data_IF_743048117750
#
_entry.id   IF_743048117750
#
_cell.length_a   1.000
_cell.length_b   1.000
_cell.length_c   1.000
_cell.angle_alpha   90.00
_cell.angle_beta   90.00
_cell.angle_gamma   90.00
#
_symmetry.space_group_name_H-M   'P 1'
#
loop_
_entity.id
_entity.type
_entity.pdbx_description
1 polymer ?
#
# COMPACT_ATOMS: atom_id res chain seq x y z
N UNK A 1 17.06 22.19 0.63
CA UNK A 1 17.53 22.90 -0.40
C UNK A 1 16.44 23.77 -1.38
N UNK A 2 15.38 24.13 -0.48
CA UNK A 2 14.41 24.89 -0.86
C UNK A 2 14.63 26.76 -1.01
N UNK A 3 15.29 27.15 -0.68
CA UNK A 3 15.05 28.76 -0.10
C UNK A 3 16.11 29.30 -0.99
N UNK A 4 16.67 28.76 -1.86
CA UNK A 4 17.40 30.00 -2.72
C UNK A 4 16.18 29.93 -4.41
N UNK A 5 16.04 29.30 -4.51
CA UNK A 5 14.48 29.21 -5.91
C UNK A 5 13.36 29.91 -5.03
N UNK A 6 12.58 30.23 -3.90
CA UNK A 6 11.70 31.03 -3.62
C UNK A 6 12.28 32.55 -3.52
N UNK A 7 14.00 33.04 -3.31
CA UNK A 7 13.98 34.28 -3.41
C UNK A 7 14.47 35.05 -4.93
N UNK A 8 15.25 34.11 -5.80
CA UNK A 8 14.70 34.75 -7.46
C UNK A 8 13.94 34.36 -7.86
N UNK A 9 12.69 33.78 -7.34
CA UNK A 9 11.24 34.24 -7.40
C UNK A 9 10.73 34.97 -7.51
N UNK A 10 10.46 35.72 -5.95
CA UNK A 10 10.14 37.03 -5.26
C UNK A 10 10.95 38.36 -6.19
N UNK A 11 12.35 38.04 -6.33
CA UNK A 11 12.82 39.38 -7.21
C UNK A 11 12.34 39.31 -8.53
N UNK A 12 12.53 38.23 -9.38
CA UNK A 12 11.55 38.28 -10.29
C UNK A 12 9.95 38.86 -10.26
N UNK A 13 9.42 38.30 -9.69
CA UNK A 13 8.13 38.98 -9.35
C UNK A 13 8.14 40.50 -9.24
N UNK A 14 9.06 41.09 -8.78
CA UNK A 14 9.14 42.28 -7.95
C UNK A 14 9.84 43.30 -9.31
N UNK A 15 10.66 42.85 -9.90
CA UNK A 15 11.16 43.44 -11.00
C UNK A 15 9.84 43.44 -12.91
N UNK A 16 9.56 42.55 -12.82
CA UNK A 16 8.15 42.52 -13.81
C UNK A 16 7.14 43.75 -13.11
N UNK A 17 6.94 43.28 -11.87
CA UNK A 17 5.71 44.40 -11.33
C UNK A 17 6.08 46.12 -11.38
N UNK A 18 7.18 46.31 -11.42
CA UNK A 18 7.86 47.60 -11.62
C UNK A 18 7.85 47.93 -12.56
N UNK A 19 8.19 46.91 -13.61
CA UNK A 19 8.47 47.71 -15.33
C UNK A 19 6.76 47.69 -15.55
N UNK A 20 6.04 46.89 -15.38
CA UNK A 20 4.83 46.81 -15.70
C UNK A 20 3.67 48.28 -15.23
N UNK A 21 4.04 48.78 -13.94
CA UNK A 21 3.90 50.09 -13.66
C UNK A 21 4.26 50.91 -14.50
N UNK A 22 5.46 51.25 -14.95
CA UNK A 22 6.21 52.45 -15.16
C UNK A 22 5.96 51.99 -17.01
N UNK A 23 5.89 50.89 -17.56
CA UNK A 23 4.40 50.65 -18.70
C UNK A 23 3.61 51.23 -18.75
N UNK A 24 2.66 51.15 -17.79
CA UNK A 24 1.23 51.58 -17.74
C UNK A 24 1.00 53.35 -17.34
N UNK A 25 1.89 53.61 -16.61
CA UNK A 25 2.33 54.81 -16.69
C UNK A 25 2.72 55.72 -18.02
N UNK A 26 3.43 55.36 -18.84
CA UNK A 26 3.66 55.73 -19.53
C UNK A 26 2.88 55.55 -21.26
N UNK A 27 2.05 54.54 -20.68
CA UNK A 27 0.70 54.53 -21.90
C UNK A 27 -0.32 55.19 -21.53
N UNK A 28 -0.55 55.73 -20.46
CA UNK A 28 -1.66 56.55 -20.07
C UNK A 28 -1.07 57.86 -20.10
N UNK A 29 0.08 58.38 -19.79
CA UNK A 29 0.69 59.85 -19.65
C UNK A 29 1.59 60.20 -20.76
N UNK A 30 2.03 59.20 -21.43
CA UNK A 30 2.47 59.79 -23.02
C UNK A 30 1.57 60.30 -24.25
N UNK A 31 0.13 59.62 -24.46
CA UNK A 31 -0.44 60.44 -25.32
C UNK A 31 -1.33 61.66 -24.93
N UNK A 32 -1.23 61.71 -23.64
CA UNK A 32 -1.93 62.99 -22.90
C UNK A 32 -0.94 64.18 -22.74
N UNK A 33 0.54 63.78 -22.44
CA UNK A 33 1.37 64.54 -22.70
C UNK A 33 1.59 65.28 -23.62
N UNK A 34 1.66 64.10 -24.97
CA UNK A 34 1.92 64.66 -26.32
C UNK A 34 1.03 65.67 -26.85
N UNK A 35 -0.87 65.07 -26.80
CA UNK A 35 -1.43 65.94 -27.10
C UNK A 35 -1.53 67.52 -26.35
N UNK A 36 -1.38 67.37 -25.56
CA UNK A 36 -1.06 68.89 -24.48
C UNK A 36 -0.14 69.52 -25.19
N UNK A 37 1.33 68.79 -25.06
CA UNK A 37 2.20 69.56 -25.54
C UNK A 37 2.02 69.92 -27.47
N UNK A 38 1.40 69.35 -28.13
CA UNK A 38 1.04 69.61 -29.16
C UNK A 38 -0.01 70.71 -29.24
N UNK A 39 -1.37 70.65 -28.74
CA UNK A 39 -2.05 71.94 -28.35
C UNK A 39 -1.27 72.85 -28.13
N UNK A 40 -0.39 72.70 -27.17
CA UNK A 40 0.19 74.21 -27.00
C UNK A 40 1.56 74.93 -27.75
N UNK A 41 1.97 74.36 -28.23
CA UNK A 41 2.61 74.42 -29.13
C UNK A 41 1.86 75.21 -30.23
N UNK A 42 0.82 74.27 -30.90
CA UNK A 42 -0.45 75.01 -31.81
C UNK A 42 -1.26 76.16 -31.15
N UNK A 43 -0.96 76.47 -30.22
CA UNK A 43 -1.48 77.63 -29.29
C UNK A 43 -0.52 78.82 -29.35
N UNK A 44 0.82 78.38 -29.01
CA UNK A 44 1.68 79.84 -29.07
C UNK A 44 2.35 79.94 -30.80
N UNK A 45 2.07 79.18 -31.58
CA UNK A 45 2.09 79.42 -33.01
C UNK A 45 1.10 80.77 -33.64
N UNK A 46 -0.17 81.08 -32.89
CA UNK A 46 -0.62 81.90 -33.14
C UNK A 46 -0.41 83.04 -32.36
N UNK A 47 0.46 83.32 -32.01
CA UNK A 47 1.24 84.74 -31.04
C UNK A 47 2.63 85.22 -31.28
N UNK A 48 2.46 84.41 -32.75
CA UNK A 48 4.10 84.81 -33.16
C UNK A 48 4.48 85.34 -34.84
N UNK A 49 5.41 86.12 -35.00
CA UNK A 49 5.74 86.71 -36.34
C UNK A 49 5.92 85.68 -37.31
N UNK A 50 5.18 86.01 -38.51
CA UNK A 50 5.22 84.77 -39.56
C UNK A 50 6.44 84.35 -40.10
N UNK A 51 7.84 84.31 -39.82
CA UNK A 51 8.54 82.67 -40.02
C UNK A 51 8.86 82.04 -38.67
N UNK A 52 8.56 82.48 -37.58
CA UNK A 52 8.87 81.18 -36.42
C UNK A 52 7.54 80.96 -36.38
N UNK A 53 5.59 80.97 -37.28
CA UNK A 53 4.91 80.19 -37.09
C UNK A 53 5.20 79.21 -38.13
N UNK A 54 6.05 79.26 -38.95
CA UNK A 54 6.48 78.04 -39.74
C UNK A 54 7.27 77.08 -39.24
N UNK A 55 7.75 77.25 -38.18
CA UNK A 55 8.88 76.39 -37.50
C UNK A 55 8.17 75.63 -36.25
N UNK A 56 6.84 76.76 -35.34
CA UNK A 56 6.55 76.13 -35.03
C UNK A 56 4.78 75.35 -35.01
N UNK A 57 4.17 75.34 -36.41
CA UNK A 57 3.34 74.16 -36.98
C UNK A 57 3.81 72.79 -37.49
N UNK A 58 5.63 73.60 -37.90
CA UNK A 58 6.01 71.93 -38.69
C UNK A 58 6.34 71.04 -37.33
N UNK A 59 6.90 71.69 -36.34
CA UNK A 59 7.71 71.03 -34.63
C UNK A 59 6.00 70.52 -34.81
N UNK A 60 4.69 71.41 -34.22
CA UNK A 60 3.59 70.67 -33.74
C UNK A 60 2.97 69.41 -35.07
N UNK A 61 2.81 69.27 -36.37
CA UNK A 61 2.96 67.93 -36.84
C UNK A 61 3.73 66.95 -36.69
N UNK A 62 5.35 67.20 -36.47
CA UNK A 62 6.18 66.04 -36.31
C UNK A 62 5.58 65.81 -34.63
N UNK A 63 5.48 66.35 -34.10
CA UNK A 63 5.22 65.47 -32.62
C UNK A 63 3.52 64.94 -32.96
N UNK A 64 2.58 64.91 -33.74
CA UNK A 64 1.37 64.63 -33.94
C UNK A 64 1.82 63.20 -34.66
N UNK A 65 2.86 63.11 -35.35
CA UNK A 65 3.08 62.08 -36.21
C UNK A 65 4.39 60.88 -34.74
N UNK A 66 4.63 61.88 -34.22
CA UNK A 66 5.46 60.94 -33.36
C UNK A 66 4.33 60.23 -31.93
N UNK A 67 3.89 61.18 -31.65
CA UNK A 67 2.45 60.31 -31.07
C UNK A 67 1.63 59.27 -31.69
N UNK A 68 1.49 59.68 -32.95
CA UNK A 68 0.45 58.20 -33.45
C UNK A 68 1.67 57.13 -33.74
N UNK A 69 2.60 56.87 -33.71
CA UNK A 69 3.80 56.24 -33.90
C UNK A 69 3.93 55.40 -32.56
N UNK A 70 4.15 56.47 -31.42
CA UNK A 70 4.52 54.99 -29.94
C UNK A 70 3.33 55.03 -29.96
N UNK A 71 1.86 55.69 -30.08
CA UNK A 71 1.03 54.41 -29.79
C UNK A 71 0.50 53.40 -30.87
N UNK A 72 1.20 53.42 -31.89
CA UNK A 72 1.00 52.37 -32.85
C UNK A 72 2.01 51.24 -32.41
N UNK A 73 3.54 51.15 -31.85
CA UNK A 73 4.48 50.40 -31.13
C UNK A 73 4.18 49.84 -30.16
N UNK A 74 3.09 51.22 -29.06
CA UNK A 74 2.71 50.47 -27.74
C UNK A 74 1.38 49.48 -28.15
N UNK A 75 0.67 49.88 -29.40
CA UNK A 75 -0.11 48.65 -29.29
C UNK A 75 0.13 47.78 -30.07
N UNK A 76 1.09 47.30 -30.83
CA UNK A 76 1.65 46.25 -31.57
C UNK A 76 2.61 45.85 -30.36
N UNK A 77 3.49 45.99 -29.75
CA UNK A 77 3.56 45.83 -28.17
C UNK A 77 3.02 44.90 -26.82
N UNK A 78 1.78 45.50 -26.98
CA UNK A 78 0.92 45.56 -25.84
C UNK A 78 -0.12 43.51 -25.90
N UNK A 79 0.49 43.14 -27.50
CA UNK A 79 -0.29 41.81 -27.41
C UNK A 79 0.44 40.82 -27.13
N UNK A 80 1.24 41.04 -25.83
CA UNK A 80 1.73 39.72 -25.04
C UNK A 80 1.02 39.99 -24.30
N UNK A 81 -0.19 40.46 -23.64
CA UNK A 81 -0.37 40.75 -21.66
C UNK A 81 -1.33 39.20 -21.74
N UNK A 82 -2.70 39.21 -22.06
CA UNK A 82 -3.63 38.40 -22.41
C UNK A 82 -3.21 36.94 -22.55
N UNK A 83 -2.51 36.64 -23.44
CA UNK A 83 -1.56 35.79 -23.60
C UNK A 83 -0.55 34.96 -22.71
N UNK A 84 0.21 35.99 -22.10
CA UNK A 84 1.39 35.86 -21.10
C UNK A 84 0.60 35.30 -20.09
N UNK A 85 0.00 35.67 -19.70
CA UNK A 85 -1.21 35.49 -18.59
C UNK A 85 -1.57 33.88 -18.52
N UNK A 86 -2.27 33.71 -19.78
CA UNK A 86 -2.50 32.41 -20.08
C UNK A 86 -2.09 31.41 -20.21
N UNK A 87 -0.55 31.47 -20.82
CA UNK A 87 0.33 30.92 -20.82
C UNK A 87 1.10 30.62 -19.66
N UNK A 88 1.25 31.88 -18.38
CA UNK A 88 1.64 31.04 -17.43
C UNK A 88 -0.05 30.64 -16.21
N UNK A 89 -1.00 30.89 -16.65
CA UNK A 89 -2.36 29.80 -16.27
C UNK A 89 -1.89 27.96 -16.23
N UNK A 90 -1.72 28.14 -17.99
CA UNK A 90 -1.32 26.79 -18.67
C UNK A 90 -0.38 26.37 -17.52
N UNK A 91 0.81 26.81 -17.29
CA UNK A 91 1.97 26.39 -16.73
C UNK A 91 1.91 26.19 -15.92
N UNK A 92 1.14 26.86 -14.82
CA UNK A 92 0.83 26.24 -13.11
C UNK A 92 -0.22 25.52 -13.18
N UNK A 93 -0.74 25.37 -13.69
CA UNK A 93 -2.28 23.96 -14.31
C UNK A 93 -1.18 23.07 -14.66
N UNK A 94 -0.18 22.76 -15.48
CA UNK A 94 0.60 21.73 -15.64
C UNK A 94 1.39 21.35 -15.00
N UNK A 95 2.09 22.03 -14.03
CA UNK A 95 3.07 21.58 -13.24
C UNK A 95 2.24 21.08 -11.38
N UNK A 96 0.90 22.48 -11.44
CA UNK A 96 -0.45 20.92 -10.71
C UNK A 96 -0.47 19.64 -10.74
N UNK A 97 -0.78 19.27 -12.11
CA UNK A 97 -1.13 17.47 -12.45
C UNK A 97 0.10 17.12 -12.58
N UNK A 98 1.51 17.26 -12.92
CA UNK A 98 2.76 16.84 -12.82
C UNK A 98 3.34 16.66 -11.49
N UNK A 99 3.03 17.46 -10.20
CA UNK A 99 3.07 17.67 -8.73
C UNK A 99 1.82 16.05 -8.33
N UNK A 100 0.62 16.44 -8.72
CA UNK A 100 -0.16 15.37 -7.60
C UNK A 100 -0.13 13.92 -8.82
N UNK A 101 0.47 13.34 -10.09
CA UNK A 101 1.03 12.91 -10.75
C UNK A 101 2.06 11.89 -10.11
N UNK A 102 3.52 12.73 -9.54
CA UNK A 102 4.50 12.48 -8.63
C UNK A 102 3.65 11.72 -7.19
N UNK A 103 2.93 12.37 -6.78
CA UNK A 103 2.21 11.97 -5.34
C UNK A 103 1.45 10.78 -5.90
N UNK A 104 0.71 10.57 -6.68
CA UNK A 104 -0.03 9.12 -6.55
C UNK A 104 1.28 7.85 -7.56
N UNK A 105 2.25 8.44 -7.72
CA UNK A 105 3.26 7.23 -8.59
C UNK A 105 4.36 7.21 -6.84
N UNK A 106 4.78 7.93 -6.01
CA UNK A 106 5.06 7.75 -4.82
C UNK A 106 4.35 6.86 -4.02
N UNK A 107 2.91 7.52 -4.25
CA UNK A 107 2.44 5.98 -3.32
C UNK A 107 2.07 4.33 -3.85
N UNK A 108 2.05 4.47 -4.52
CA UNK A 108 2.26 3.11 -5.76
C UNK A 108 3.27 2.42 -5.43
N UNK A 109 4.63 3.40 -5.89
CA UNK A 109 6.08 2.73 -4.96
C UNK A 109 6.14 2.59 -3.37
N UNK A 110 5.36 2.98 -2.57
CA UNK A 110 5.36 2.42 -1.08
C UNK A 110 4.78 1.30 -1.15
N UNK A 111 3.67 1.37 -2.14
CA UNK A 111 2.82 0.04 -1.81
C UNK A 111 3.82 -1.57 -2.58
N UNK A 112 4.47 -0.74 -3.40
CA UNK A 112 5.34 -2.33 -4.07
C UNK A 112 6.32 -2.83 -3.47
N UNK A 113 7.21 -1.60 -2.98
CA UNK A 113 7.89 -1.68 -1.78
C UNK A 113 7.47 -2.52 -0.38
N UNK A 114 6.20 -2.21 0.04
CA UNK A 114 5.66 -2.84 1.51
C UNK A 114 5.80 -4.41 1.10
N UNK A 115 4.99 -4.17 -0.21
CA UNK A 115 4.64 -6.13 -1.00
C UNK A 115 6.31 -6.67 -1.16
N UNK A 116 7.25 -6.05 -1.61
CA UNK A 116 8.08 -6.85 -1.51
C UNK A 116 8.79 -7.38 -0.78
N UNK A 117 8.76 -6.51 0.61
CA UNK A 117 8.69 -7.14 1.63
C UNK A 117 8.62 -7.79 2.53
N UNK A 118 7.23 -8.64 2.54
CA UNK A 118 6.65 -9.38 2.74
C UNK A 118 6.96 -10.50 1.69
N UNK A 119 6.87 -10.52 0.66
CA UNK A 119 7.72 -11.64 -0.63
C UNK A 119 8.82 -12.13 0.19
N UNK A 120 10.14 -11.15 0.56
CA UNK A 120 11.44 -11.18 0.89
C UNK A 120 11.05 -12.07 2.20
N UNK A 121 10.54 -11.37 2.98
CA UNK A 121 10.39 -12.54 4.27
C UNK A 121 9.63 -13.30 3.96
N UNK A 122 9.22 -13.56 3.42
CA UNK A 122 8.08 -14.85 3.33
C UNK A 122 9.01 -15.70 2.77
N UNK A 123 9.94 -15.60 1.31
CA UNK A 123 10.83 -16.29 1.15
C UNK A 123 12.18 -16.57 2.31
N UNK A 124 12.52 -15.64 3.11
CA UNK A 124 13.58 -16.26 3.99
C UNK A 124 12.64 -17.05 5.59
N UNK A 125 11.43 -16.92 5.47
CA UNK A 125 10.53 -17.92 6.42
C UNK A 125 10.70 -19.47 5.77
N UNK A 126 10.65 -19.60 4.59
CA UNK A 126 10.46 -21.07 3.99
C UNK A 126 11.57 -21.63 4.07
N UNK A 127 12.77 -20.57 3.88
CA UNK A 127 14.49 -20.99 3.83
C UNK A 127 14.52 -21.90 5.08
N UNK A 128 14.38 -20.96 6.44
CA UNK A 128 14.36 -21.17 7.80
C UNK A 128 13.51 -22.36 8.09
N UNK A 129 12.29 -22.25 7.27
CA UNK A 129 11.45 -23.46 7.73
C UNK A 129 11.81 -25.23 6.81
N UNK A 130 12.59 -24.85 5.74
CA UNK A 130 13.31 -25.91 5.36
C UNK A 130 14.76 -26.68 5.86
N UNK A 131 15.32 -25.44 6.63
CA UNK A 131 16.42 -26.00 7.13
C UNK A 131 16.25 -26.90 8.50
N UNK A 132 14.86 -26.56 9.28
CA UNK A 132 14.28 -27.26 10.40
C UNK A 132 13.43 -29.12 10.25
N UNK A 133 13.68 -28.83 8.63
CA UNK A 133 13.29 -30.37 8.18
C UNK A 133 14.53 -30.95 8.18
N UNK A 134 15.59 -30.50 7.53
CA UNK A 134 17.03 -31.38 7.09
C UNK A 134 17.62 -32.13 8.56
N UNK A 135 17.25 -31.92 9.53
CA UNK A 135 17.76 -32.41 10.59
C UNK A 135 16.70 -34.03 10.90
N UNK A 136 15.71 -33.62 11.00
CA UNK A 136 14.84 -35.04 10.80
C UNK A 136 15.12 -35.87 10.00
N UNK A 137 15.40 -35.71 8.75
CA UNK A 137 15.98 -36.32 7.59
C UNK A 137 17.44 -37.31 7.99
N UNK A 138 17.66 -36.98 9.15
CA UNK A 138 19.35 -37.20 9.18
C UNK A 138 19.21 -38.28 10.64
N UNK A 139 18.53 -37.65 11.37
CA UNK A 139 18.31 -37.89 13.27
C UNK A 139 17.27 -38.72 13.19
N UNK A 140 16.13 -38.71 12.84
CA UNK A 140 14.99 -39.39 12.27
C UNK A 140 13.94 -38.61 13.58
N UNK A 141 12.65 -39.43 13.38
CA UNK A 141 11.52 -38.22 13.96
C UNK A 141 11.60 -38.85 15.60
N UNK A 142 12.24 -39.07 16.03
CA UNK A 142 11.99 -39.09 17.33
C UNK A 142 11.12 -38.98 18.01
N UNK A 143 10.57 -39.26 19.45
CA UNK A 143 9.27 -39.26 20.45
C UNK A 143 8.66 -38.83 19.52
N UNK A 144 7.25 -38.37 20.22
CA UNK A 144 6.08 -37.96 19.79
C UNK A 144 6.12 -36.14 20.46
N UNK A 145 6.89 -36.22 21.88
CA UNK A 145 7.18 -35.15 22.21
C UNK A 145 8.30 -33.91 21.23
N UNK A 146 9.37 -34.61 20.84
CA UNK A 146 10.19 -34.11 19.95
C UNK A 146 9.32 -33.85 18.87
N UNK A 147 8.61 -34.75 18.16
CA UNK A 147 7.49 -33.88 17.10
C UNK A 147 6.65 -32.91 17.41
N UNK A 148 6.32 -33.08 18.46
CA UNK A 148 5.79 -31.70 18.76
C UNK A 148 6.20 -30.09 19.01
N UNK A 149 7.44 -29.92 20.15
CA UNK A 149 8.17 -29.17 19.84
C UNK A 149 9.03 -28.83 18.24
N UNK A 150 8.90 -30.09 17.47
CA UNK A 150 9.51 -29.55 15.76
C UNK A 150 8.35 -28.29 15.08
N UNK A 151 6.88 -28.59 15.32
CA UNK A 151 5.86 -27.86 14.96
C UNK A 151 5.91 -27.01 15.35
N UNK A 152 5.82 -27.18 16.78
CA UNK A 152 5.86 -25.55 17.89
C UNK A 152 6.96 -24.63 17.10
N UNK A 153 8.17 -25.46 17.08
CA UNK A 153 9.57 -24.34 16.40
C UNK A 153 9.10 -23.80 14.67
N UNK A 154 8.50 -24.77 14.28
CA UNK A 154 7.59 -23.93 12.75
C UNK A 154 6.82 -22.80 12.77
N UNK A 155 5.79 -23.33 13.87
CA UNK A 155 5.41 -22.04 14.34
C UNK A 155 6.00 -20.86 14.90
N UNK A 156 6.86 -20.72 15.63
CA UNK A 156 7.65 -19.73 15.93
C UNK A 156 8.73 -19.26 14.97
N UNK A 157 9.12 -20.18 13.77
CA UNK A 157 9.74 -19.09 12.65
C UNK A 157 9.01 -18.35 11.93
N UNK A 158 7.47 -19.09 11.66
CA UNK A 158 6.95 -18.04 11.28
C UNK A 158 6.19 -16.93 12.39
N UNK A 159 5.84 -17.16 13.36
CA UNK A 159 5.77 -16.01 14.28
C UNK A 159 6.42 -14.50 14.20
N UNK A 160 7.67 -14.84 14.44
CA UNK A 160 9.42 -14.06 14.48
C UNK A 160 8.66 -13.17 13.53
N UNK A 161 7.89 -13.03 12.57
CA UNK A 161 8.32 -12.11 11.50
C UNK A 161 5.92 -11.78 10.61
N UNK A 162 5.52 -11.78 11.88
CA UNK A 162 4.01 -12.40 11.90
C UNK A 162 3.80 -10.83 11.32
N UNK A 163 4.45 -9.74 11.92
CA UNK A 163 3.42 -8.26 11.72
C UNK A 163 3.95 -8.18 10.01
N UNK A 164 4.99 -8.83 9.51
CA UNK A 164 5.51 -8.52 8.14
C UNK A 164 4.88 -9.21 7.41
N UNK A 165 4.44 -10.89 7.99
CA UNK A 165 3.65 -11.62 7.09
C UNK A 165 2.05 -11.62 7.32
N UNK A 166 1.47 -11.43 7.99
CA UNK A 166 -0.18 -11.24 8.79
C UNK A 166 -0.62 -9.80 8.90
N UNK A 167 0.34 -9.11 8.80
CA UNK A 167 -0.41 -7.45 9.74
C UNK A 167 -0.32 -7.03 11.28
N UNK A 168 0.17 -8.65 11.54
CA UNK A 168 -0.15 -8.71 13.17
C UNK A 168 0.19 -7.75 13.98
N UNK A 169 0.00 -7.03 14.79
CA UNK A 169 0.59 -6.22 16.00
C UNK A 169 0.33 -6.67 17.02
N UNK A 170 -0.68 -5.94 17.31
CA UNK A 170 -1.13 -5.95 19.45
C UNK A 170 -2.77 -6.57 19.30
N UNK A 171 -3.13 -7.71 18.68
CA UNK A 171 -4.22 -7.77 18.49
C UNK A 171 -4.47 -9.73 18.98
N UNK A 172 -5.38 -9.95 19.34
CA UNK A 172 -5.18 -11.65 19.83
C UNK A 172 -5.20 -12.18 18.42
N UNK A 173 -4.36 -13.37 18.88
CA UNK A 173 -4.37 -14.35 17.67
C UNK A 173 -3.45 -15.96 18.61
N UNK A 174 -4.04 -17.17 17.41
CA UNK A 174 -3.73 -17.95 17.57
C UNK A 174 -3.79 -18.72 16.36
N UNK A 175 -1.78 -19.77 16.77
CA UNK A 175 -1.79 -20.46 15.52
C UNK A 175 -1.48 -21.84 16.39
N UNK A 176 -2.25 -22.73 15.16
CA UNK A 176 -1.92 -23.87 15.92
C UNK A 176 -1.83 -25.22 15.10
N UNK A 177 -1.60 -25.88 15.12
CA UNK A 177 -1.47 -27.54 14.04
C UNK A 177 -1.55 -28.78 14.71
N UNK A 178 -2.89 -29.09 14.09
CA UNK A 178 -3.93 -30.20 14.48
C UNK A 178 -3.24 -31.17 13.30
N UNK A 179 -2.84 -32.54 14.34
CA UNK A 179 -2.85 -33.82 13.17
C UNK A 179 -3.99 -34.79 13.65
N UNK A 180 -4.55 -35.43 12.70
CA UNK A 180 -5.52 -36.01 12.31
C UNK A 180 -4.91 -37.57 13.35
N UNK A 181 -5.56 -37.68 14.59
CA UNK A 181 -5.82 -39.35 15.17
C UNK A 181 -6.78 -40.39 14.57
N UNK A 182 -6.21 -41.01 13.64
CA UNK A 182 -7.30 -42.12 13.53
C UNK A 182 -7.78 -43.38 14.30
N UNK A 183 -7.75 -43.13 15.23
CA UNK A 183 -8.40 -44.52 16.46
C UNK A 183 -9.56 -43.42 17.34
N UNK A 184 -9.13 -42.00 17.18
CA UNK A 184 -10.49 -41.33 17.28
C UNK A 184 -11.28 -40.68 16.53
N UNK A 185 -10.78 -40.82 15.25
CA UNK A 185 -11.18 -40.16 14.23
C UNK A 185 -11.44 -38.43 14.65
N UNK A 186 -9.99 -37.97 15.21
CA UNK A 186 -10.22 -36.49 15.42
C UNK A 186 -8.92 -36.13 15.49
N UNK A 187 -9.00 -34.36 15.30
CA UNK A 187 -8.10 -33.56 15.17
C UNK A 187 -7.56 -33.31 16.56
N UNK A 188 -6.20 -33.64 16.50
CA UNK A 188 -5.91 -33.24 17.66
C UNK A 188 -4.38 -32.13 18.17
N UNK A 189 -4.62 -30.99 18.43
CA UNK A 189 -3.99 -29.79 18.96
C UNK A 189 -2.12 -30.14 19.13
N UNK A 190 -1.18 -30.05 18.05
CA UNK A 190 0.20 -30.79 18.26
C UNK A 190 1.10 -30.01 18.85
N UNK A 191 0.49 -28.70 18.13
CA UNK A 191 1.44 -27.62 18.59
C UNK A 191 0.71 -26.49 18.43
N UNK A 192 0.80 -25.00 18.98
CA UNK A 192 -0.45 -24.41 19.63
C UNK A 192 0.72 -22.87 20.20
N UNK A 193 0.45 -21.47 19.32
CA UNK A 193 1.11 -20.44 19.89
C UNK A 193 -0.16 -19.30 19.86
N UNK A 194 -0.01 -18.84 21.01
CA UNK A 194 -0.85 -17.58 21.40
C UNK A 194 -0.34 -16.28 21.40
N UNK A 195 -0.53 -15.26 21.35
CA UNK A 195 -0.31 -14.22 22.25
C UNK A 195 -0.26 -13.89 23.51
N UNK A 196 -0.59 -14.76 24.34
CA UNK A 196 -0.20 -14.96 25.74
C UNK A 196 -0.30 -16.21 25.83
N UNK A 197 1.48 -16.45 26.28
CA UNK A 197 2.45 -17.22 26.39
C UNK A 197 1.67 -18.61 27.21
N UNK A 198 0.94 -18.18 28.30
CA UNK A 198 0.24 -18.61 29.72
C UNK A 198 -1.02 -19.18 29.12
N UNK A 199 -1.74 -19.01 28.00
CA UNK A 199 -3.04 -19.32 27.33
C UNK A 199 -2.30 -20.77 26.50
N UNK A 200 -0.86 -21.18 26.05
CA UNK A 200 -0.63 -22.21 25.33
C UNK A 200 -0.58 -23.30 26.24
N UNK A 201 -0.93 -23.01 27.33
CA UNK A 201 -0.64 -24.57 27.95
C UNK A 201 -2.06 -25.27 28.51
N UNK A 202 -3.09 -23.94 28.13
CA UNK A 202 -4.85 -24.62 28.28
C UNK A 202 -4.86 -25.66 27.97
N UNK A 203 -5.43 -26.59 27.97
CA UNK A 203 -6.32 -27.78 27.10
C UNK A 203 -6.68 -27.04 25.85
N UNK A 204 -6.29 -27.69 24.86
CA UNK A 204 -6.87 -27.41 23.69
C UNK A 204 -8.29 -28.56 22.85
N UNK A 205 -8.86 -27.89 22.54
CA UNK A 205 -10.27 -28.73 21.84
C UNK A 205 -9.63 -29.84 20.96
N UNK A 206 -10.20 -30.97 20.70
CA UNK A 206 -10.01 -32.00 20.17
C UNK A 206 -10.95 -31.71 18.80
N UNK A 207 -10.88 -31.83 17.48
CA UNK A 207 -12.11 -31.43 16.30
C UNK A 207 -12.32 -33.15 15.85
N UNK A 208 -13.90 -33.11 16.12
CA UNK A 208 -14.07 -34.63 14.77
C UNK A 208 -13.77 -34.12 13.62
N UNK A 209 -13.72 -35.00 12.55
CA UNK A 209 -13.64 -35.23 11.41
C UNK A 209 -14.96 -34.16 10.65
N UNK A 210 -14.95 -32.76 9.63
CA UNK A 210 -16.20 -32.55 9.59
C UNK A 210 -16.99 -31.40 10.28
N UNK A 211 -16.25 -31.20 11.37
CA UNK A 211 -16.73 -30.37 12.70
C UNK A 211 -15.79 -29.33 12.57
N UNK A 212 -16.74 -28.19 12.54
CA UNK A 212 -15.73 -26.75 12.62
C UNK A 212 -14.97 -26.64 11.76
N UNK A 213 -14.04 -25.11 11.66
CA UNK A 213 -13.42 -25.03 10.60
C UNK A 213 -12.00 -25.73 10.36
N UNK A 214 -12.11 -26.43 11.13
CA UNK A 214 -10.93 -27.64 11.39
C UNK A 214 -10.95 -28.88 10.74
N UNK A 215 -12.26 -29.26 11.49
CA UNK A 215 -12.64 -30.23 10.76
C UNK A 215 -13.07 -30.21 9.11
N UNK A 216 -13.95 -29.27 8.84
CA UNK A 216 -14.59 -29.17 7.46
C UNK A 216 -13.21 -29.31 6.71
N UNK A 217 -12.44 -27.97 7.00
CA UNK A 217 -10.94 -28.07 6.03
C UNK A 217 -10.13 -29.80 5.94
N UNK A 218 -10.19 -30.50 6.77
CA UNK A 218 -9.27 -31.30 6.92
C UNK A 218 -10.23 -32.48 5.57
N UNK A 219 -11.96 -32.67 6.44
CA UNK A 219 -12.97 -33.23 5.53
C UNK A 219 -13.08 -33.44 4.05
N UNK A 220 -12.50 -32.18 4.04
CA UNK A 220 -12.92 -31.25 2.01
C UNK A 220 -11.27 -31.13 1.64
N UNK A 221 -10.62 -31.38 2.15
CA UNK A 221 -9.24 -31.17 1.76
C UNK A 221 -8.69 -30.13 0.94
N UNK A 222 -9.89 -28.84 1.48
CA UNK A 222 -9.72 -27.66 1.09
C UNK A 222 -9.53 -26.37 1.52
N UNK A 223 -8.31 -25.58 1.75
CA UNK A 223 -8.38 -24.39 2.81
C UNK A 223 -10.09 -23.74 3.31
N UNK A 224 -10.37 -23.25 4.28
CA UNK A 224 -11.05 -22.66 4.89
C UNK A 224 -11.34 -21.14 5.76
N UNK A 225 -11.38 -20.20 4.60
CA UNK A 225 -10.61 -18.98 5.05
C UNK A 225 -11.84 -18.23 5.13
N UNK A 226 -12.02 -17.22 6.14
CA UNK A 226 -13.07 -16.66 6.63
C UNK A 226 -12.49 -15.16 7.28
N UNK A 227 -12.98 -14.04 6.34
CA UNK A 227 -13.02 -12.37 6.80
C UNK A 227 -13.58 -12.37 8.10
N UNK A 228 -14.90 -12.65 8.36
CA UNK A 228 -15.32 -12.53 9.52
C UNK A 228 -16.52 -13.40 9.87
N UNK A 229 -16.24 -14.41 11.20
CA UNK A 229 -17.40 -15.27 11.18
C UNK A 229 -18.85 -14.56 11.76
N UNK A 230 -18.71 -13.50 12.11
CA UNK A 230 -19.99 -12.60 12.68
C UNK A 230 -21.00 -12.45 11.16
N UNK A 231 -20.07 -12.87 9.95
CA UNK A 231 -21.44 -12.44 8.93
C UNK A 231 -22.13 -13.46 8.72
N UNK A 232 -23.73 -13.38 8.64
CA UNK A 232 -24.17 -14.96 8.69
C UNK A 232 -24.59 -15.40 7.59
N UNK A 233 -24.07 -15.24 6.56
CA UNK A 233 -23.18 -16.42 5.45
C UNK A 233 -22.92 -17.58 6.11
N UNK A 234 -21.96 -17.29 7.03
CA UNK A 234 -21.15 -18.01 7.22
C UNK A 234 -21.24 -18.13 8.83
N UNK A 235 -22.10 -17.89 9.64
CA UNK A 235 -22.88 -18.34 10.59
C UNK A 235 -23.13 -20.03 11.03
N UNK A 236 -23.87 -20.51 9.88
CA UNK A 236 -24.17 -22.12 9.55
C UNK A 236 -23.45 -22.55 9.94
N UNK A 237 -22.36 -22.64 9.25
CA UNK A 237 -21.02 -23.27 8.55
C UNK A 237 -20.27 -23.70 10.00
N UNK A 238 -20.18 -22.75 11.06
CA UNK A 238 -19.57 -21.87 12.09
C UNK A 238 -20.06 -22.74 13.48
N UNK A 239 -21.44 -22.98 13.67
CA UNK A 239 -21.93 -23.24 14.83
C UNK A 239 -21.21 -25.01 14.82
N UNK A 240 -20.45 -25.04 15.82
CA UNK A 240 -19.83 -26.15 16.90
C UNK A 240 -21.13 -26.48 17.77
N UNK A 241 -21.02 -27.87 17.70
CA UNK A 241 -22.34 -28.96 18.57
C UNK A 241 -21.89 -27.91 20.25
N UNK A 242 -23.18 -28.17 21.14
CA UNK A 242 -23.68 -27.91 22.07
C UNK A 242 -21.64 -28.21 22.87
N UNK A 243 -21.25 -27.72 23.63
CA UNK A 243 -19.70 -28.36 24.49
C UNK A 243 -18.49 -27.91 23.60
N UNK A 244 -18.14 -27.82 22.02
CA UNK A 244 -17.49 -27.38 21.47
C UNK A 244 -17.31 -25.90 20.89
N UNK A 245 -18.25 -25.18 21.42
CA UNK A 245 -18.61 -23.77 21.36
C UNK A 245 -18.32 -23.61 22.69
N UNK A 246 -17.78 -22.24 23.15
CA UNK A 246 -17.16 -21.31 23.89
C UNK A 246 -18.21 -19.95 23.77
N UNK A 247 -18.50 -19.36 24.75
CA UNK A 247 -19.24 -17.97 24.83
C UNK A 247 -18.54 -16.90 23.99
N UNK A 248 -17.45 -16.84 24.03
CA UNK A 248 -16.44 -16.05 24.00
C UNK A 248 -15.99 -15.88 22.25
N UNK A 249 -15.91 -16.95 22.05
CA UNK A 249 -15.40 -17.86 20.53
C UNK A 249 -15.70 -16.81 19.31
N UNK A 250 -16.60 -16.64 19.13
CA UNK A 250 -17.16 -15.17 18.32
C UNK A 250 -16.28 -14.17 18.23
N UNK A 251 -16.14 -13.32 19.77
CA UNK A 251 -14.86 -12.21 19.89
C UNK A 251 -13.98 -12.29 19.41
N UNK A 252 -12.96 -13.90 20.10
CA UNK A 252 -11.92 -14.01 19.81
C UNK A 252 -11.36 -14.49 18.79
N UNK A 253 -12.47 -15.35 17.56
CA UNK A 253 -12.07 -15.76 16.63
C UNK A 253 -13.13 -14.95 15.24
N UNK A 254 -12.82 -13.56 15.20
CA UNK A 254 -13.14 -12.87 14.06
C UNK A 254 -12.74 -13.42 12.55
N UNK A 255 -11.53 -13.32 12.48
CA UNK A 255 -10.96 -13.69 11.19
C UNK A 255 -10.25 -15.14 11.38
N UNK A 256 -10.47 -16.33 10.35
CA UNK A 256 -9.91 -17.28 10.43
C UNK A 256 -9.66 -18.07 8.87
N UNK A 257 -8.33 -18.66 8.77
CA UNK A 257 -7.75 -19.00 7.88
C UNK A 257 -7.24 -20.66 8.52
N UNK A 258 -7.98 -22.22 7.37
CA UNK A 258 -7.41 -23.16 8.21
C UNK A 258 -7.24 -24.15 6.88
N UNK A 259 -5.78 -24.50 6.65
CA UNK A 259 -5.46 -24.86 5.50
C UNK A 259 -4.99 -26.42 5.70
N UNK A 260 -5.87 -27.55 5.25
CA UNK A 260 -5.46 -28.83 5.24
C UNK A 260 -3.53 -29.10 4.93
N UNK A 261 -3.18 -29.80 5.55
CA UNK A 261 -2.07 -30.67 5.14
C UNK A 261 -1.99 -31.78 4.57
N UNK A 262 -1.56 -31.66 3.28
CA UNK A 262 -2.12 -32.86 2.44
C UNK A 262 -1.12 -32.32 1.31
N UNK A 263 -0.82 -34.03 0.40
CA UNK A 263 -0.02 -34.62 -0.51
C UNK A 263 -1.14 -34.26 -1.46
N UNK A 264 -0.70 -33.92 -2.65
CA UNK A 264 -1.42 -33.88 -3.83
C UNK A 264 -2.34 -35.51 -3.98
N UNK A 265 -3.25 -35.39 -4.04
CA UNK A 265 -4.19 -36.49 -4.16
C UNK A 265 -4.29 -37.96 -2.89
N UNK A 266 -4.02 -37.35 -2.14
CA UNK A 266 -3.86 -37.70 -0.47
C UNK A 266 -5.17 -37.29 0.62
N UNK A 267 -5.48 -37.87 1.31
CA UNK A 267 -6.46 -37.16 2.53
C UNK A 267 -5.25 -36.78 3.44
N UNK A 268 -5.75 -35.61 3.89
CA UNK A 268 -5.20 -34.36 4.44
C UNK A 268 -4.63 -35.25 5.73
N UNK A 269 -3.47 -35.19 6.41
CA UNK A 269 -2.77 -35.78 7.90
C UNK A 269 -2.89 -34.51 8.73
N UNK A 270 -3.63 -33.43 8.58
CA UNK A 270 -4.17 -32.85 9.58
C UNK A 270 -4.23 -31.10 8.87
N UNK A 271 -4.26 -30.60 9.78
CA UNK A 271 -4.93 -28.24 9.62
C UNK A 271 -3.96 -27.99 9.81
N UNK A 272 -3.69 -26.87 9.43
CA UNK A 272 -2.64 -25.63 10.35
C UNK A 272 -3.82 -24.44 10.04
N UNK A 273 -3.76 -24.13 11.57
CA UNK A 273 -5.06 -22.72 11.57
C UNK A 273 -3.89 -21.43 11.81
N UNK A 274 -4.83 -20.50 11.56
CA UNK A 274 -4.32 -19.07 12.37
C UNK A 274 -5.82 -18.64 12.24
N UNK A 275 -5.93 -17.54 13.14
CA UNK A 275 -6.79 -17.06 13.83
C UNK A 275 -6.85 -15.58 14.49
N UNK A 276 -7.43 -14.55 14.62
CA UNK A 276 -7.78 -13.29 14.82
C UNK A 276 -8.72 -12.55 15.29
N UNK A 277 -8.90 -12.21 16.52
CA UNK A 277 -9.68 -10.88 16.75
C UNK A 277 -10.43 -9.80 15.70
N UNK A 278 -9.72 -9.75 14.75
CA UNK A 278 -9.80 -8.46 13.87
C UNK A 278 -10.10 -9.10 12.49
N UNK A 279 -11.30 -8.72 12.23
CA UNK A 279 -12.17 -8.96 11.50
C UNK A 279 -11.31 -8.78 9.73
N UNK A 280 -10.77 -9.28 9.09
CA UNK A 280 -10.97 -9.14 7.48
C UNK A 280 -8.96 -9.77 7.19
N UNK A 281 -8.55 -10.13 8.87
CA UNK A 281 -7.32 -10.38 8.87
C UNK A 281 -6.38 -11.46 7.98
N UNK A 282 -7.73 -12.37 7.81
CA UNK A 282 -6.96 -13.46 6.29
C UNK A 282 -8.88 -13.72 5.39
N UNK A 283 -8.15 -13.13 4.23
CA UNK A 283 -9.22 -13.19 3.36
C UNK A 283 -9.34 -13.91 2.19
N UNK A 284 -10.02 -14.54 1.88
CA UNK A 284 -9.99 -15.57 0.99
C UNK A 284 -9.53 -14.93 -0.20
N UNK A 285 -8.73 -15.83 -1.74
CA UNK A 285 -8.33 -15.51 -2.23
C UNK A 285 -8.84 -14.56 -3.41
N UNK A 286 -10.12 -15.35 -3.78
CA UNK A 286 -11.37 -14.71 -4.41
C UNK A 286 -11.83 -13.38 -4.09
N UNK A 287 -11.53 -13.12 -3.20
CA UNK A 287 -12.67 -11.82 -2.36
C UNK A 287 -11.63 -10.99 -2.25
N UNK A 288 -9.77 -11.25 -2.58
CA UNK A 288 -8.45 -9.72 -2.47
C UNK A 288 -8.76 -9.43 -3.87
N UNK A 289 -8.31 -7.66 -3.04
CA UNK A 289 -7.94 -6.70 -4.19
C UNK A 289 -6.63 -7.87 -5.40
N UNK A 290 -6.15 -7.90 -6.51
CA UNK A 290 -5.20 -8.57 -6.86
C UNK A 290 -3.98 -7.70 -6.44
N UNK A 291 -3.84 -6.49 -5.70
CA UNK A 291 -2.74 -5.84 -5.32
C UNK A 291 -2.15 -5.63 -4.19
N UNK A 292 -3.13 -6.51 -3.46
CA UNK A 292 -3.26 -6.53 -1.69
C UNK A 292 -2.06 -7.75 -1.70
N UNK A 293 -1.60 -7.88 -0.63
CA UNK A 293 -0.69 -8.84 0.23
C UNK A 293 -1.78 -10.22 0.61
N UNK A 294 -1.59 -11.21 0.17
CA UNK A 294 -2.07 -13.08 0.81
C UNK A 294 -2.05 -13.29 1.91
N UNK A 295 -2.60 -11.91 3.30
CA UNK A 295 -2.18 -13.03 4.20
C UNK A 295 -2.44 -14.92 4.97
N UNK A 296 -2.67 -15.26 3.71
CA UNK A 296 -3.17 -16.71 4.07
C UNK A 296 -1.97 -17.83 3.67
N UNK A 297 -1.20 -16.91 2.65
CA UNK A 297 0.12 -17.42 2.01
C UNK A 297 1.27 -17.79 3.01
N UNK A 298 1.47 -17.30 3.58
CA UNK A 298 2.78 -18.10 4.63
C UNK A 298 2.04 -19.27 5.25
N UNK A 299 0.40 -19.56 5.72
CA UNK A 299 0.18 -20.61 6.45
C UNK A 299 0.27 -21.75 5.16
N UNK A 300 -0.34 -21.37 4.43
CA UNK A 300 0.29 -22.94 2.83
C UNK A 300 1.30 -23.14 2.69
N UNK A 301 2.22 -22.35 2.77
CA UNK A 301 3.88 -22.15 2.90
C UNK A 301 4.30 -23.43 3.95
N UNK A 302 3.80 -22.96 5.17
CA UNK A 302 3.76 -23.54 6.14
C UNK A 302 3.11 -24.83 5.75
N UNK A 303 1.97 -25.35 5.69
CA UNK A 303 1.36 -26.80 5.42
C UNK A 303 2.21 -27.48 4.30
N UNK A 304 2.27 -26.92 3.49
CA UNK A 304 3.29 -27.67 2.45
C UNK A 304 4.99 -28.12 3.54
N UNK A 305 5.57 -27.62 3.70
CA UNK A 305 6.44 -27.69 4.58
C UNK A 305 6.30 -28.77 5.81
N UNK A 306 4.80 -28.96 6.78
CA UNK A 306 4.38 -29.71 7.62
C UNK A 306 3.99 -30.83 6.91
N UNK A 307 3.69 -31.17 6.09
CA UNK A 307 3.52 -32.25 5.19
C UNK A 307 5.17 -33.10 4.47
N UNK A 308 5.67 -32.24 4.31
CA UNK A 308 7.41 -32.92 4.24
C UNK A 308 7.89 -33.59 5.53
N UNK A 309 7.29 -32.47 6.52
CA UNK A 309 8.11 -33.29 8.08
C UNK A 309 7.26 -34.25 8.05
N UNK A 310 5.79 -34.25 8.39
CA UNK A 310 5.00 -35.67 8.62
C UNK A 310 5.17 -36.74 7.66
N UNK A 311 5.43 -36.59 6.26
CA UNK A 311 6.09 -37.80 5.66
C UNK A 311 7.47 -38.64 5.89
N UNK A 312 8.01 -37.73 5.94
CA UNK A 312 9.35 -38.45 6.52
C UNK A 312 9.79 -38.72 7.36
N UNK A 313 8.53 -38.41 8.31
CA UNK A 313 8.95 -39.16 10.12
C UNK A 313 7.90 -40.16 9.72
N UNK A 314 7.13 -40.49 8.98
CA UNK A 314 6.41 -41.78 8.64
C UNK A 314 7.11 -42.55 7.94
N UNK A 315 8.08 -42.30 6.84
CA UNK A 315 8.66 -43.01 6.77
C UNK A 315 9.71 -43.43 6.65
N UNK A 316 10.39 -42.74 7.97
CA UNK A 316 11.63 -43.29 9.13
C UNK A 316 10.57 -44.77 9.92
N UNK A 317 9.75 -44.14 10.03
CA UNK A 317 9.06 -45.35 11.18
C UNK A 317 8.77 -46.35 10.15
N UNK A 318 8.41 -46.57 9.15
CA UNK A 318 8.39 -48.07 8.73
C UNK A 318 9.58 -48.28 8.23
N UNK A 319 10.76 -47.81 7.65
CA UNK A 319 11.60 -48.58 8.12
C UNK A 319 12.60 -48.76 9.15
N UNK A 320 12.17 -48.15 10.05
CA UNK A 320 12.90 -48.43 11.41
C UNK A 320 12.10 -49.57 12.06
N UNK A 321 10.93 -49.71 11.75
CA UNK A 321 9.79 -51.38 11.76
C UNK A 321 10.31 -52.70 11.45
N UNK A 322 11.05 -52.34 10.09
CA UNK A 322 11.15 -53.25 9.22
C UNK A 322 13.00 -54.23 9.81
N UNK A 323 13.87 -53.91 10.43
CA UNK A 323 15.00 -54.04 11.23
C UNK A 323 14.49 -54.69 12.35
N UNK A 324 13.64 -54.38 12.63
CA UNK A 324 12.81 -55.00 14.14
C UNK A 324 12.60 -56.24 14.55
N UNK A 325 12.28 -57.20 12.89
CA UNK A 325 11.43 -58.20 13.01
C UNK A 325 12.87 -59.33 12.36
N UNK A 326 13.62 -58.96 12.27
CA UNK A 326 14.44 -60.22 11.81
C UNK A 326 15.60 -60.62 13.05
#
# INVERSE_FOLDING_TARGET
MAPAATCVYELTIDALRNNSRLRKALHIIGPIAGTATAGLLQLASKFTVDWWNVGLNVASACTAIFVVIVAVLLAVTDKGGPEALREAHLSDERARRLEKEKEDIFVEIDKAAAKFGSLTTLYATSIALRELIEPVLSVGPGDKLAQSARLAAMLDILLTNKKELFGIIDERWNFSVYTYDAERDELICSACRRRDRADEEAEHRAWPSGIGQIGLAYRDGQEVVVGDVQNPDFEAYFRAPPGLHRPDDGERYRSIAAIPISTDGGPPRGVVIGTSDVQGRFVPSSARPPQDWDTVEPLRVLAGMLVILLSATELHDRLGGQNGDR
#
